data_IF_503217911099
#
_entry.id   IF_503217911099
#
_cell.length_a   1.000
_cell.length_b   1.000
_cell.length_c   1.000
_cell.angle_alpha   90.00
_cell.angle_beta   90.00
_cell.angle_gamma   90.00
#
_symmetry.space_group_name_H-M   'P 1'
#
loop_
_entity.id
_entity.type
_entity.pdbx_description
1 polymer ?
#
# COMPACT_ATOMS: atom_id res chain seq x y z
N UNK A 1 -17.18 -11.70 -0.83
CA UNK A 1 -16.11 -11.98 -1.36
C UNK A 1 -15.82 -12.96 -2.49
N UNK A 2 -15.34 -12.53 -3.31
CA UNK A 2 -15.10 -13.59 -4.71
C UNK A 2 -13.62 -14.01 -4.40
N UNK A 3 -13.95 -15.12 -4.60
CA UNK A 3 -12.62 -16.27 -3.84
C UNK A 3 -11.54 -16.33 -4.82
N UNK A 4 -12.75 -16.52 -6.36
CA UNK A 4 -11.48 -16.86 -6.91
C UNK A 4 -12.26 -16.78 -8.40
N UNK A 5 -11.16 -16.94 -9.49
CA UNK A 5 -11.79 -16.28 -11.23
C UNK A 5 -12.76 -16.54 -11.68
N UNK A 6 -12.96 -17.97 -11.25
CA UNK A 6 -14.47 -18.62 -11.79
C UNK A 6 -15.60 -18.02 -11.46
N UNK A 7 -15.48 -17.59 -9.84
CA UNK A 7 -16.67 -16.35 -9.37
C UNK A 7 -16.60 -15.26 -9.66
N UNK A 8 -15.57 -14.96 -10.28
CA UNK A 8 -15.42 -13.29 -10.98
C UNK A 8 -16.26 -13.64 -12.28
N UNK A 9 -16.02 -14.58 -12.74
CA UNK A 9 -16.71 -14.18 -14.30
C UNK A 9 -17.63 -14.35 -14.90
N UNK A 10 -18.86 -15.04 -13.80
CA UNK A 10 -19.98 -14.91 -14.28
C UNK A 10 -20.69 -13.07 -14.17
N UNK A 11 -19.60 -12.68 -13.22
CA UNK A 11 -19.93 -11.22 -13.34
C UNK A 11 -19.47 -10.53 -13.86
N UNK A 12 -18.50 -10.53 -14.92
CA UNK A 12 -17.89 -9.63 -16.01
C UNK A 12 -17.79 -10.18 -16.87
N UNK A 13 -18.21 -10.87 -17.31
CA UNK A 13 -18.01 -11.67 -18.74
C UNK A 13 -18.91 -10.79 -19.63
N UNK A 14 -19.83 -10.08 -19.67
CA UNK A 14 -20.80 -9.14 -20.44
C UNK A 14 -20.20 -7.81 -20.60
N UNK A 15 -19.13 -7.38 -19.57
CA UNK A 15 -18.92 -6.29 -18.94
C UNK A 15 -17.87 -5.38 -19.96
N UNK A 16 -18.60 -4.25 -20.82
CA UNK A 16 -17.95 -2.82 -21.65
C UNK A 16 -16.16 -3.00 -20.58
N UNK A 17 -17.00 -2.52 -19.47
CA UNK A 17 -15.76 -1.82 -18.55
C UNK A 17 -15.35 -2.89 -17.16
N UNK A 18 -14.34 -3.26 -17.03
CA UNK A 18 -14.43 -4.08 -15.40
C UNK A 18 -13.51 -3.08 -14.38
N UNK A 19 -13.88 -2.39 -13.47
CA UNK A 19 -13.18 -1.77 -12.70
C UNK A 19 -13.06 -2.68 -11.18
N UNK A 20 -11.30 -2.15 -10.75
CA UNK A 20 -11.07 -3.44 -10.01
C UNK A 20 -10.13 -3.10 -8.60
N UNK A 21 -9.87 -3.32 -8.18
CA UNK A 21 -10.04 -2.42 -6.56
C UNK A 21 -8.15 -3.58 -6.03
N UNK A 22 -8.76 -4.86 -5.64
CA UNK A 22 -8.11 -5.74 -4.95
C UNK A 22 -8.19 -6.92 -5.56
N UNK A 23 -9.36 -7.67 -6.48
CA UNK A 23 -9.55 -8.83 -6.74
C UNK A 23 -8.23 -8.96 -8.04
N UNK A 24 -7.92 -10.34 -8.57
CA UNK A 24 -7.11 -10.77 -9.27
C UNK A 24 -7.83 -11.30 -11.07
N UNK A 25 -7.59 -10.17 -11.76
CA UNK A 25 -7.84 -10.52 -13.35
C UNK A 25 -6.42 -10.75 -14.06
N UNK A 26 -6.71 -12.30 -13.77
CA UNK A 26 -5.23 -13.22 -14.22
C UNK A 26 -6.17 -13.52 -15.65
N UNK A 27 -5.16 -14.19 -16.72
CA UNK A 27 -5.10 -14.65 -18.03
C UNK A 27 -6.90 -15.09 -17.98
N UNK A 28 -6.93 -16.68 -17.47
CA UNK A 28 -8.89 -16.97 -17.42
C UNK A 28 -9.40 -16.11 -17.72
N UNK A 29 -9.70 -15.07 -16.17
CA UNK A 29 -10.63 -14.21 -16.81
C UNK A 29 -10.55 -12.90 -17.71
N UNK A 30 -9.42 -12.54 -18.14
CA UNK A 30 -9.71 -12.19 -19.27
C UNK A 30 -9.83 -12.33 -20.34
N UNK A 31 -9.60 -13.95 -20.82
CA UNK A 31 -10.19 -14.84 -21.62
C UNK A 31 -11.49 -14.53 -21.70
N UNK A 32 -12.36 -14.20 -20.59
CA UNK A 32 -14.33 -14.45 -20.45
C UNK A 32 -14.57 -12.53 -21.11
N UNK A 33 -13.77 -12.06 -21.22
CA UNK A 33 -14.45 -10.69 -21.07
C UNK A 33 -14.82 -10.57 -22.97
N UNK A 34 -15.60 -10.72 -22.93
CA UNK A 34 -16.79 -10.98 -24.33
C UNK A 34 -16.68 -9.63 -24.59
N UNK A 35 -16.55 -8.70 -26.06
CA UNK A 35 -16.54 -6.99 -25.43
C UNK A 35 -16.10 -6.45 -24.50
N UNK A 36 -15.14 -6.36 -23.53
CA UNK A 36 -14.76 -5.74 -22.90
C UNK A 36 -13.75 -4.52 -23.86
N UNK A 37 -13.97 -3.13 -23.21
CA UNK A 37 -12.94 -2.31 -23.57
C UNK A 37 -11.97 -1.87 -22.96
N UNK A 38 -12.45 -1.82 -21.29
CA UNK A 38 -11.24 -1.35 -20.57
C UNK A 38 -11.54 -1.93 -18.99
N UNK A 39 -10.28 -2.37 -18.69
CA UNK A 39 -9.95 -3.17 -17.43
C UNK A 39 -9.34 -1.41 -16.44
N UNK A 40 -10.38 -1.38 -15.53
CA UNK A 40 -9.83 0.48 -14.89
C UNK A 40 -9.60 -0.43 -13.31
N UNK A 41 -7.99 -0.18 -13.32
CA UNK A 41 -7.99 -0.64 -11.98
C UNK A 41 -7.49 0.67 -10.83
N UNK A 42 -8.13 0.29 -9.75
CA UNK A 42 -8.24 1.79 -8.93
C UNK A 42 -7.39 1.28 -7.89
N UNK A 43 -6.10 1.77 -7.57
CA UNK A 43 -5.18 2.30 -8.49
C UNK A 43 -4.01 2.21 -9.10
N UNK A 44 -3.22 1.88 -8.25
CA UNK A 44 -1.32 2.00 -8.91
C UNK A 44 -0.86 0.75 -9.44
N UNK A 45 -0.53 -0.67 -8.56
CA UNK A 45 0.15 -1.54 -9.17
C UNK A 45 -0.78 -2.48 -9.99
N UNK A 46 -0.53 -3.00 -11.12
CA UNK A 46 -1.42 -3.83 -12.61
C UNK A 46 -0.60 -5.58 -12.06
N UNK A 47 0.38 -5.43 -11.31
CA UNK A 47 0.30 -6.93 -11.17
C UNK A 47 -0.60 -8.07 -11.03
N UNK A 48 -1.46 -7.81 -10.33
CA UNK A 48 -2.75 -8.59 -10.31
C UNK A 48 -3.73 -8.72 -11.67
N UNK A 49 -2.84 -7.84 -12.29
CA UNK A 49 -3.57 -7.55 -14.51
C UNK A 49 -2.71 -8.64 -14.92
N UNK A 50 -3.82 -9.75 -16.06
CA UNK A 50 -2.80 -10.65 -16.88
C UNK A 50 -2.67 -9.07 -18.26
N UNK A 51 -2.05 -8.07 -18.02
CA UNK A 51 -1.66 -7.24 -18.78
C UNK A 51 -1.52 -7.54 -20.45
N UNK A 52 -0.89 -7.90 -20.01
CA UNK A 52 -0.11 -8.95 -21.74
C UNK A 52 -1.43 -9.25 -22.12
N UNK A 53 -1.87 -10.19 -21.86
CA UNK A 53 -3.28 -10.85 -22.14
C UNK A 53 -4.46 -9.70 -22.79
N UNK A 54 -4.67 -9.04 -21.81
CA UNK A 54 -5.50 -7.72 -21.47
C UNK A 54 -5.20 -7.05 -23.43
N UNK A 55 -3.62 -6.93 -23.45
CA UNK A 55 -3.44 -6.12 -24.64
C UNK A 55 -3.74 -6.97 -25.84
N UNK A 56 -3.39 -7.92 -25.76
CA UNK A 56 -3.75 -8.69 -27.05
C UNK A 56 -4.85 -8.50 -27.34
N UNK A 57 -5.92 -8.69 -26.37
CA UNK A 57 -7.52 -9.34 -26.59
C UNK A 57 -8.03 -7.45 -27.34
N UNK A 58 -7.07 -6.83 -27.40
CA UNK A 58 -7.45 -5.32 -27.69
C UNK A 58 -8.22 -4.21 -26.29
N UNK A 59 -8.21 -5.12 -25.15
CA UNK A 59 -8.69 -4.35 -23.89
C UNK A 59 -7.32 -3.38 -23.54
N UNK A 60 -8.29 -2.22 -22.47
CA UNK A 60 -7.44 -1.34 -22.59
C UNK A 60 -7.04 -1.16 -21.18
N UNK A 61 -5.90 -1.50 -20.22
CA UNK A 61 -5.60 -1.46 -18.95
C UNK A 61 -5.38 0.19 -18.54
N UNK A 62 -5.86 0.74 -17.55
CA UNK A 62 -5.77 2.01 -16.94
C UNK A 62 -6.06 1.35 -15.67
N UNK A 63 -4.71 2.60 -14.74
CA UNK A 63 -4.23 2.52 -13.38
C UNK A 63 -4.13 4.23 -12.60
N UNK A 64 -4.38 4.21 -11.30
CA UNK A 64 -4.46 5.13 -10.61
C UNK A 64 -3.28 5.86 -10.46
N UNK A 65 -2.01 6.27 -11.05
CA UNK A 65 -0.76 6.61 -10.47
C UNK A 65 -1.06 7.77 -9.56
N UNK A 66 0.01 7.86 -8.49
CA UNK A 66 0.48 9.00 -7.92
C UNK A 66 -1.33 9.16 -6.68
N UNK A 67 -2.65 8.45 -6.67
CA UNK A 67 -3.78 9.08 -6.09
C UNK A 67 -3.39 8.83 -4.27
N UNK A 68 -2.34 8.32 -3.86
CA UNK A 68 -2.52 7.79 -2.46
C UNK A 68 -0.50 8.06 -1.65
N UNK A 69 -0.17 8.91 -3.09
CA UNK A 69 1.68 9.24 -2.51
C UNK A 69 1.54 9.99 -0.87
N UNK A 70 0.77 10.90 -0.51
CA UNK A 70 0.59 11.85 0.60
C UNK A 70 0.40 10.57 1.51
N UNK A 71 -0.23 10.49 1.71
CA UNK A 71 -1.25 9.64 2.04
C UNK A 71 -0.54 8.64 2.76
N UNK A 72 0.08 7.70 2.19
CA UNK A 72 1.39 6.82 2.15
C UNK A 72 2.10 7.27 2.98
N UNK A 73 3.11 8.41 2.45
CA UNK A 73 4.30 8.89 3.30
C UNK A 73 3.47 9.50 4.55
N UNK A 74 2.81 9.91 4.87
CA UNK A 74 2.42 10.10 5.98
C UNK A 74 2.59 9.32 7.03
N UNK A 75 1.55 8.46 6.44
CA UNK A 75 0.96 6.56 7.17
C UNK A 75 3.06 5.83 7.52
N UNK A 76 3.65 5.80 6.20
CA UNK A 76 5.01 5.29 6.80
C UNK A 76 5.84 6.65 8.03
N UNK A 77 5.48 8.06 7.81
CA UNK A 77 5.97 8.17 8.66
C UNK A 77 4.96 8.12 10.49
N UNK A 78 4.12 7.76 10.75
CA UNK A 78 3.02 7.55 11.51
C UNK A 78 3.81 6.14 11.91
N UNK A 79 4.38 4.95 11.51
CA UNK A 79 4.77 4.23 11.32
C UNK A 79 6.09 4.08 12.67
N UNK A 80 6.77 5.00 11.54
CA UNK A 80 8.51 5.25 11.80
C UNK A 80 8.34 5.80 13.25
N UNK A 81 7.04 6.40 13.77
CA UNK A 81 7.19 7.20 15.23
C UNK A 81 6.60 6.67 16.13
N UNK A 82 5.74 5.20 15.73
CA UNK A 82 5.36 4.21 16.64
C UNK A 82 6.74 3.37 16.90
N UNK A 83 7.27 2.96 15.78
CA UNK A 83 8.09 1.99 16.37
C UNK A 83 9.22 2.85 17.07
N UNK A 84 9.81 3.75 17.02
CA UNK A 84 10.87 4.96 17.43
C UNK A 84 10.79 5.33 18.68
N UNK A 85 9.32 5.19 19.46
CA UNK A 85 8.58 5.70 20.35
C UNK A 85 7.78 4.44 21.43
N UNK A 86 8.22 3.48 20.57
CA UNK A 86 7.54 1.73 21.13
C UNK A 86 5.94 2.38 21.60
N UNK A 87 5.16 3.27 21.00
CA UNK A 87 4.15 3.48 21.59
C UNK A 87 2.65 2.25 21.89
N UNK A 88 2.96 1.90 20.94
CA UNK A 88 1.90 0.35 21.55
C UNK A 88 2.40 -0.51 22.48
N UNK A 89 3.47 -0.83 22.46
CA UNK A 89 4.08 -1.40 23.70
C UNK A 89 3.97 -0.80 25.33
N UNK A 90 4.22 0.61 24.86
CA UNK A 90 4.11 1.87 26.31
C UNK A 90 3.27 1.66 26.41
N UNK A 91 1.88 1.70 25.52
CA UNK A 91 0.41 2.14 25.61
C UNK A 91 -0.42 0.83 26.35
N UNK A 92 0.27 -0.39 26.28
CA UNK A 92 -0.15 -1.73 27.18
C UNK A 92 0.65 -1.68 28.40
N UNK A 93 1.87 -1.29 28.52
CA UNK A 93 2.25 -1.29 29.81
C UNK A 93 1.67 0.14 31.05
N UNK A 94 1.22 1.08 30.35
CA UNK A 94 0.24 2.01 31.09
C UNK A 94 -1.09 1.72 31.23
N UNK A 95 -1.73 1.05 30.32
CA UNK A 95 -2.65 0.41 30.63
C UNK A 95 -3.28 -0.79 31.88
N UNK A 96 -1.81 -1.11 31.74
CA UNK A 96 -1.86 -2.33 33.04
C UNK A 96 -1.22 -2.12 33.91
N UNK A 97 -1.52 -0.52 34.63
CA UNK A 97 -0.66 -0.17 35.47
C UNK A 97 0.99 -0.34 35.96
N UNK A 98 1.73 -0.53 34.68
CA UNK A 98 2.57 -0.88 34.75
C UNK A 98 3.90 0.19 34.33
N UNK A 99 4.12 1.17 35.26
CA UNK A 99 4.65 2.48 34.86
C UNK A 99 6.15 2.79 35.30
N UNK A 100 6.64 2.05 36.08
CA UNK A 100 7.99 1.73 36.77
C UNK A 100 8.51 0.60 35.48
N UNK A 101 8.02 -0.16 34.69
CA UNK A 101 8.23 -0.52 33.86
C UNK A 101 8.35 0.15 32.53
N UNK A 102 7.19 0.58 32.36
CA UNK A 102 7.28 1.63 31.03
C UNK A 102 8.60 2.84 31.19
N UNK A 103 8.61 3.25 32.06
CA UNK A 103 10.11 4.40 32.32
C UNK A 103 11.57 3.22 32.44
N UNK A 104 11.62 2.42 32.66
CA UNK A 104 12.78 1.76 32.48
C UNK A 104 12.99 1.71 31.15
N UNK A 105 11.80 0.45 30.48
CA UNK A 105 12.12 0.21 28.98
C UNK A 105 12.14 1.95 28.09
N UNK A 106 11.66 3.04 28.19
CA UNK A 106 11.79 4.07 27.54
C UNK A 106 13.04 4.73 27.50
N UNK A 107 14.02 4.83 28.57
CA UNK A 107 15.22 4.54 28.99
C UNK A 107 16.22 4.39 27.57
N UNK A 108 15.79 3.12 26.75
CA UNK A 108 16.50 2.92 26.04
C UNK A 108 15.93 3.31 24.49
N UNK A 109 15.15 4.23 24.39
CA UNK A 109 14.46 4.82 23.07
C UNK A 109 15.69 5.93 22.65
N UNK A 110 15.53 5.89 21.27
CA UNK A 110 16.15 6.75 20.89
C UNK A 110 16.28 8.09 19.82
N UNK A 111 17.13 9.24 20.20
CA UNK A 111 16.45 10.78 18.97
C UNK A 111 15.95 10.11 17.68
N UNK A 112 15.24 9.99 17.21
CA UNK A 112 15.26 10.49 15.11
C UNK A 112 16.41 11.21 14.60
N UNK A 113 16.66 12.44 15.72
CA UNK A 113 17.39 13.50 14.94
C UNK A 113 18.87 12.86 14.71
N UNK A 114 19.30 11.98 15.48
CA UNK A 114 20.91 11.20 15.58
C UNK A 114 20.48 9.80 14.76
N UNK A 115 19.73 9.25 13.88
CA UNK A 115 19.18 8.56 13.17
C UNK A 115 19.35 8.53 11.85
N UNK A 116 19.77 7.96 10.83
CA UNK A 116 19.69 7.70 9.67
C UNK A 116 18.56 7.10 8.61
N UNK A 117 18.01 7.43 8.15
CA UNK A 117 16.71 7.11 7.02
C UNK A 117 17.29 6.55 6.06
N UNK A 118 17.45 5.40 5.76
CA UNK A 118 17.77 4.53 4.56
C UNK A 118 16.19 4.22 3.70
N UNK A 119 16.00 4.79 2.61
CA UNK A 119 15.30 4.53 1.63
C UNK A 119 15.56 3.99 0.42
N UNK A 120 15.27 2.48 0.74
CA UNK A 120 15.58 1.63 -0.81
C UNK A 120 14.46 1.78 -1.92
N UNK A 121 15.36 2.12 -3.29
CA UNK A 121 14.25 2.72 -3.93
C UNK A 121 13.80 4.19 -3.93
N UNK A 122 13.76 4.93 -5.21
CA UNK A 122 13.98 6.34 -4.85
C UNK A 122 12.79 7.16 -5.82
N UNK A 123 11.77 6.58 -5.91
CA UNK A 123 10.61 7.22 -6.02
C UNK A 123 10.18 7.71 -5.78
N UNK A 124 8.50 8.67 -6.45
CA UNK A 124 7.49 9.49 -5.52
C UNK A 124 7.47 9.24 -4.32
N UNK A 125 6.96 8.04 -3.75
CA UNK A 125 6.66 7.54 -2.76
C UNK A 125 8.03 7.79 -1.86
N UNK A 126 9.26 8.01 -1.96
CA UNK A 126 10.41 7.75 -1.19
C UNK A 126 10.63 9.05 -1.18
N UNK A 127 10.58 10.06 -2.10
CA UNK A 127 10.72 11.52 -1.91
C UNK A 127 10.07 12.11 -0.94
N UNK A 128 8.42 11.83 -1.24
CA UNK A 128 7.52 12.22 -0.18
C UNK A 128 7.68 11.68 1.29
N UNK A 129 8.49 10.60 1.41
CA UNK A 129 8.68 10.02 3.03
C UNK A 129 10.08 10.84 3.20
N UNK A 130 10.81 11.35 2.25
CA UNK A 130 12.24 12.21 2.77
C UNK A 130 12.04 13.37 2.87
N UNK A 131 11.03 14.16 2.47
CA UNK A 131 10.62 15.42 2.82
C UNK A 131 10.11 15.70 4.33
N UNK A 132 9.53 14.54 4.34
CA UNK A 132 8.62 14.52 5.46
C UNK A 132 9.85 14.36 6.85
N UNK A 133 10.84 13.25 6.62
CA UNK A 133 11.96 12.68 7.63
C UNK A 133 12.75 14.18 8.13
N UNK A 134 13.16 15.01 6.72
CA UNK A 134 13.86 16.20 7.04
C UNK A 134 13.56 17.41 8.38
N UNK A 135 11.91 16.81 8.02
CA UNK A 135 11.10 17.78 9.50
C UNK A 135 11.60 17.34 10.55
N UNK A 136 12.25 16.03 10.92
CA UNK A 136 12.65 15.03 12.04
C UNK A 136 14.06 15.17 12.33
N UNK A 137 14.98 15.69 11.75
CA UNK A 137 16.33 15.94 11.59
C UNK A 137 16.61 14.60 10.89
N UNK A 138 16.43 13.90 10.43
CA UNK A 138 17.21 12.67 10.11
C UNK A 138 17.80 12.71 8.48
N UNK A 139 19.06 12.67 8.59
CA UNK A 139 19.56 12.58 7.30
C UNK A 139 19.11 11.42 6.37
#
# INVERSE_FOLDING_TARGET
>A
EVATPKDLISHVQDAHVVCVVSSSIPKEVVDCLDGCLLISRLGIGTDKIDVARATERGIVVSNTPNFCTNEMADHVMAMLLSLAREIPRMSVHLRAGRVKQAHRESLALRRLSIQTLGLIGWGDSAKAVARRALSFGMP
#
